data_IF_279375355482
#
_entry.id   IF_279375355482
#
_cell.length_a   1.000
_cell.length_b   1.000
_cell.length_c   1.000
_cell.angle_alpha   90.00
_cell.angle_beta   90.00
_cell.angle_gamma   90.00
#
_symmetry.space_group_name_H-M   'P 1'
#
loop_
_entity.id
_entity.type
_entity.pdbx_description
1 polymer ?
#
# COMPACT_ATOMS: atom_id res chain seq x y z
N UNK A 1 -17.62 27.22 -4.37
CA UNK A 1 -17.03 27.31 -2.97
C UNK A 1 -15.41 26.81 -3.10
N UNK A 2 -14.86 27.59 -2.44
CA UNK A 2 -13.33 27.12 -1.85
C UNK A 2 -13.33 25.71 -1.57
N UNK A 3 -14.00 25.17 -1.11
CA UNK A 3 -13.75 23.78 -0.15
C UNK A 3 -13.58 22.55 -1.29
N UNK A 4 -14.69 23.28 -2.88
CA UNK A 4 -14.54 22.04 -3.94
C UNK A 4 -13.33 21.81 -4.49
N UNK A 5 -12.95 23.19 -4.33
CA UNK A 5 -11.57 23.18 -5.78
C UNK A 5 -10.85 22.76 -4.74
N UNK A 6 -10.47 23.29 -3.34
CA UNK A 6 -9.33 22.64 -2.84
C UNK A 6 -9.44 21.32 -2.66
N UNK A 7 -10.22 20.18 -2.79
CA UNK A 7 -10.88 18.58 -2.69
C UNK A 7 -10.32 18.34 -4.27
N UNK A 8 -10.48 19.07 -5.04
CA UNK A 8 -10.10 18.85 -6.24
C UNK A 8 -8.41 18.87 -6.74
N UNK A 9 -7.96 20.02 -6.27
CA UNK A 9 -6.48 19.96 -6.37
C UNK A 9 -5.96 18.85 -5.24
N UNK A 10 -6.21 18.98 -4.19
CA UNK A 10 -6.01 17.58 -3.17
C UNK A 10 -5.96 16.02 -3.80
N UNK A 11 -6.33 15.60 -4.42
CA UNK A 11 -7.15 14.96 -5.17
C UNK A 11 -6.35 14.71 -6.18
N UNK A 12 -5.66 15.69 -7.14
CA UNK A 12 -4.58 15.73 -8.06
C UNK A 12 -3.12 15.17 -7.59
N UNK A 13 -3.32 15.88 -6.50
CA UNK A 13 -1.82 16.20 -5.56
C UNK A 13 -1.81 14.25 -5.25
N UNK A 14 -2.46 13.64 -4.81
CA UNK A 14 -2.27 12.43 -4.31
C UNK A 14 -2.16 11.35 -5.58
N UNK A 15 -3.25 11.56 -6.41
CA UNK A 15 -2.57 10.88 -7.66
C UNK A 15 -0.95 10.74 -8.12
N UNK A 16 -0.79 12.75 -8.69
CA UNK A 16 0.73 12.86 -8.96
C UNK A 16 1.41 11.82 -7.67
N UNK A 17 1.47 12.02 -6.29
CA UNK A 17 2.64 11.40 -5.49
C UNK A 17 2.43 9.84 -5.85
N UNK A 18 1.35 9.61 -5.83
CA UNK A 18 0.84 7.89 -5.89
C UNK A 18 1.77 7.10 -7.41
N UNK A 19 2.04 8.16 -8.63
CA UNK A 19 2.75 8.11 -9.82
C UNK A 19 4.45 8.34 -9.97
N UNK A 20 4.88 9.37 -8.72
CA UNK A 20 6.14 9.89 -8.84
C UNK A 20 6.71 8.60 -8.18
N UNK A 21 7.70 8.24 -9.32
CA UNK A 21 8.49 6.58 -8.68
C UNK A 21 9.67 7.07 -7.43
N UNK A 22 9.85 7.93 -7.00
CA UNK A 22 10.71 8.76 -6.37
C UNK A 22 10.83 8.48 -4.74
N UNK A 23 9.14 8.22 -4.01
CA UNK A 23 9.15 8.66 -2.67
C UNK A 23 8.75 6.61 -2.36
N UNK A 24 9.30 6.72 -1.00
CA UNK A 24 9.16 5.57 0.09
C UNK A 24 7.86 5.20 -0.39
N UNK A 25 7.50 4.15 0.04
CA UNK A 25 6.32 3.22 0.60
C UNK A 25 5.55 3.99 2.05
N UNK A 26 6.90 3.97 2.76
CA UNK A 26 6.53 4.95 4.15
C UNK A 26 6.16 6.16 3.44
N UNK A 27 6.14 6.94 3.20
CA UNK A 27 6.02 8.04 3.04
C UNK A 27 4.93 8.25 2.11
N UNK A 28 4.52 7.16 1.12
CA UNK A 28 3.07 7.64 0.39
C UNK A 28 2.07 6.76 1.05
N UNK A 29 2.34 6.22 2.05
CA UNK A 29 1.67 5.78 3.21
C UNK A 29 1.50 6.82 4.72
N UNK A 30 2.09 7.38 4.30
CA UNK A 30 1.94 8.33 5.38
C UNK A 30 1.33 10.05 4.81
N UNK A 31 1.29 9.91 3.44
CA UNK A 31 0.70 10.99 2.83
C UNK A 31 -0.76 10.77 2.35
N UNK A 32 -1.12 9.58 2.26
CA UNK A 32 -2.44 9.08 2.09
C UNK A 32 -2.86 8.89 3.48
N UNK A 33 -2.11 8.93 4.59
CA UNK A 33 -3.30 9.25 5.94
C UNK A 33 -3.86 10.32 5.76
N UNK A 34 -2.69 11.44 5.66
CA UNK A 34 -3.26 12.99 5.27
C UNK A 34 -3.96 13.95 4.74
N UNK A 35 -3.74 12.84 3.16
CA UNK A 35 -4.85 13.10 2.26
C UNK A 35 -5.86 12.78 3.02
N UNK A 36 -6.76 11.74 3.71
CA UNK A 36 -7.77 10.60 4.01
C UNK A 36 -7.94 12.12 4.84
N UNK A 37 -7.53 12.62 6.25
CA UNK A 37 -7.58 13.38 7.16
C UNK A 37 -8.00 14.92 6.19
N UNK A 38 -7.49 15.49 5.90
CA UNK A 38 -7.86 16.67 4.97
C UNK A 38 -9.15 16.34 4.14
N UNK A 39 -9.63 15.70 2.98
CA UNK A 39 -10.67 15.27 2.55
C UNK A 39 -11.80 15.20 3.53
N UNK A 40 -12.00 14.65 4.63
CA UNK A 40 -12.80 14.44 5.91
C UNK A 40 -12.99 15.67 5.64
N UNK A 41 -12.55 16.51 6.27
CA UNK A 41 -12.72 18.16 7.08
C UNK A 41 -13.43 19.06 5.39
N UNK A 42 -12.82 18.76 4.55
CA UNK A 42 -13.05 19.67 3.02
C UNK A 42 -14.54 19.00 2.59
N UNK A 43 -14.87 18.01 2.82
CA UNK A 43 -16.54 17.00 2.60
C UNK A 43 -17.27 17.53 3.69
N UNK A 44 -16.63 17.89 4.99
CA UNK A 44 -17.85 18.11 5.85
C UNK A 44 -18.34 20.24 5.35
N UNK A 45 -17.80 20.86 4.88
CA UNK A 45 -17.70 22.18 4.17
C UNK A 45 -18.49 22.33 2.81
N UNK A 46 -18.46 21.09 2.42
CA UNK A 46 -19.51 21.14 0.68
C UNK A 46 -20.62 20.53 1.49
N UNK A 47 -21.79 21.74 1.51
CA UNK A 47 -23.23 21.89 1.66
C UNK A 47 -23.79 22.19 0.78
N UNK A 48 -24.97 22.00 0.54
CA UNK A 48 -26.13 22.48 -0.51
C UNK A 48 -26.54 23.75 -0.37
N UNK A 49 -27.18 24.49 -0.96
CA UNK A 49 -27.39 24.32 -2.21
C UNK A 49 -25.90 24.64 -3.43
N UNK A 50 -26.18 23.79 -4.31
CA UNK A 50 -25.09 24.02 -5.10
C UNK A 50 -25.32 24.76 -6.61
N UNK A 51 -24.37 25.76 -6.90
CA UNK A 51 -24.33 26.03 -8.32
C UNK A 51 -24.26 25.14 -9.56
N UNK A 52 -24.68 25.29 -10.43
CA UNK A 52 -24.35 24.06 -12.00
C UNK A 52 -23.21 24.48 -12.44
N UNK A 53 -22.17 25.32 -12.33
CA UNK A 53 -21.09 25.52 -12.21
C UNK A 53 -20.12 24.27 -11.21
N UNK A 54 -20.50 24.65 -9.83
CA UNK A 54 -20.19 23.17 -8.89
C UNK A 54 -20.90 22.08 -9.46
N UNK A 55 -21.98 21.90 -9.64
CA UNK A 55 -22.29 20.15 -10.04
C UNK A 55 -21.20 20.21 -11.01
N UNK A 56 -20.92 20.70 -12.20
CA UNK A 56 -19.64 20.71 -13.42
C UNK A 56 -18.24 19.33 -12.33
N UNK A 57 -17.64 20.98 -11.61
CA UNK A 57 -16.57 20.61 -11.00
C UNK A 57 -16.97 18.75 -10.29
N UNK A 58 -17.99 19.04 -9.27
CA UNK A 58 -17.93 17.90 -8.62
C UNK A 58 -18.40 16.86 -9.49
N UNK A 59 -18.87 16.88 -10.85
CA UNK A 59 -18.64 15.23 -11.67
C UNK A 59 -17.33 15.08 -11.76
N UNK A 60 -16.70 16.09 -12.22
CA UNK A 60 -14.89 15.63 -12.71
C UNK A 60 -14.33 14.97 -11.90
N UNK A 61 -14.36 15.82 -9.84
CA UNK A 61 -13.90 15.56 -9.05
C UNK A 61 -13.98 14.00 -8.87
N UNK A 62 -15.54 13.30 -9.38
CA UNK A 62 -15.88 12.09 -9.06
C UNK A 62 -15.34 11.52 -9.74
N UNK A 63 -14.84 11.82 -10.84
CA UNK A 63 -14.51 10.42 -12.07
C UNK A 63 -13.10 10.57 -12.07
N UNK A 64 -11.82 12.08 -10.94
CA UNK A 64 -10.98 11.67 -10.59
C UNK A 64 -10.40 10.83 -9.38
N UNK A 65 -11.68 11.05 -8.89
CA UNK A 65 -11.88 10.22 -7.40
C UNK A 65 -11.41 8.42 -7.78
N UNK A 66 -12.11 8.12 -8.74
CA UNK A 66 -12.41 6.71 -9.31
C UNK A 66 -10.74 6.16 -9.83
N UNK A 67 -10.51 7.30 -10.32
CA UNK A 67 -8.55 7.18 -10.89
C UNK A 67 -7.57 6.87 -9.23
N UNK A 68 -8.15 7.75 -8.66
CA UNK A 68 -6.91 7.72 -7.27
C UNK A 68 -7.33 6.42 -6.97
N UNK A 69 -8.89 5.69 -7.16
CA UNK A 69 -9.03 4.52 -6.13
C UNK A 69 -8.32 3.10 -6.62
N UNK A 70 -8.58 3.57 -8.20
CA UNK A 70 -7.63 2.33 -8.65
C UNK A 70 -6.63 2.30 -8.65
N UNK A 71 -5.55 3.68 -8.81
CA UNK A 71 -3.81 3.70 -8.15
C UNK A 71 -3.90 3.43 -6.98
N UNK A 72 -4.19 3.87 -5.70
CA UNK A 72 -4.15 3.58 -4.43
C UNK A 72 -4.38 1.58 -4.56
N UNK A 73 -5.58 1.11 -5.19
CA UNK A 73 -5.53 -0.43 -5.10
C UNK A 73 -4.94 -1.13 -5.75
N UNK A 74 -3.87 -0.94 -6.74
CA UNK A 74 -2.76 -1.53 -7.15
C UNK A 74 -1.47 -0.96 -6.11
N UNK A 75 -1.56 0.27 -5.95
CA UNK A 75 -0.09 0.67 -4.77
C UNK A 75 -0.58 -0.24 -3.62
N UNK A 76 -1.87 -0.70 -3.01
CA UNK A 76 -1.68 -1.20 -2.41
C UNK A 76 -1.47 -2.86 -2.24
N UNK A 77 -1.88 -3.63 -3.69
CA UNK A 77 -1.79 -4.48 -4.04
C UNK A 77 0.12 -4.90 -4.37
N UNK A 78 0.72 -4.11 -4.73
CA UNK A 78 2.00 -4.29 -5.05
C UNK A 78 2.58 -4.35 -3.69
N UNK A 79 2.55 -3.34 -3.04
CA UNK A 79 2.66 -3.64 -1.75
C UNK A 79 2.63 -5.12 -0.60
N UNK A 80 1.55 -5.79 -0.82
CA UNK A 80 0.65 -6.57 -0.43
C UNK A 80 2.53 -8.04 -0.72
N UNK A 81 2.52 -8.34 -2.09
CA UNK A 81 2.93 -9.06 -2.77
C UNK A 81 4.52 -9.06 -2.19
N UNK A 82 4.72 -7.74 -2.12
CA UNK A 82 6.12 -7.47 -1.75
C UNK A 82 6.69 -7.91 -0.32
N UNK A 83 5.52 -8.18 0.74
CA UNK A 83 5.26 -8.06 2.16
C UNK A 83 5.66 -10.03 2.04
N UNK A 84 4.59 -10.55 1.01
CA UNK A 84 4.04 -11.97 0.68
C UNK A 84 5.89 -12.45 0.37
N UNK A 85 6.45 -11.81 -0.77
CA UNK A 85 8.10 -12.27 -1.00
C UNK A 85 8.98 -12.05 -0.12
N UNK A 86 9.15 -10.76 1.21
CA UNK A 86 10.20 -11.05 1.93
C UNK A 86 9.80 -11.77 3.43
N UNK A 87 8.17 -11.91 3.40
CA UNK A 87 8.46 -13.61 4.29
C UNK A 87 8.45 -15.22 3.70
N UNK A 88 8.38 -15.09 2.29
CA UNK A 88 8.98 -16.40 1.58
C UNK A 88 10.34 -16.34 2.16
N UNK A 89 11.53 -15.19 1.69
CA UNK A 89 12.61 -15.25 1.51
C UNK A 89 13.14 -15.52 2.86
N UNK A 90 12.63 -15.21 4.07
CA UNK A 90 13.01 -14.97 5.12
C UNK A 90 12.98 -16.96 5.84
N UNK A 91 11.95 -17.20 4.84
CA UNK A 91 11.35 -18.53 5.23
C UNK A 91 12.50 -19.50 4.22
N UNK A 92 13.15 -19.32 3.30
CA UNK A 92 13.84 -19.56 2.71
C UNK A 92 15.36 -19.92 2.82
N UNK A 93 15.70 -18.73 3.45
CA UNK A 93 17.10 -18.58 4.19
C UNK A 93 17.20 -19.40 5.60
N UNK A 94 16.18 -19.73 6.27
CA UNK A 94 15.88 -20.45 7.59
C UNK A 94 15.76 -21.83 7.46
N UNK A 95 15.66 -22.38 5.80
CA UNK A 95 15.29 -23.96 5.56
C UNK A 95 17.18 -24.09 5.00
N UNK A 96 17.84 -22.93 4.16
CA UNK A 96 19.24 -23.48 3.96
C UNK A 96 20.53 -23.21 4.96
N UNK A 97 19.99 -23.40 6.01
CA UNK A 97 21.09 -22.78 7.60
C UNK A 97 21.07 -24.14 8.66
N UNK A 98 20.10 -24.84 8.22
CA UNK A 98 19.85 -26.36 8.40
C UNK A 98 19.62 -27.66 8.14
N UNK A 99 21.16 -27.70 7.02
CA UNK A 99 21.00 -29.65 6.30
C UNK A 99 21.12 -30.49 7.23
N UNK A 100 21.86 -30.19 8.20
CA UNK A 100 22.02 -31.37 9.18
C UNK A 100 21.45 -31.14 10.66
N UNK A 101 20.38 -30.56 11.05
CA UNK A 101 20.23 -30.63 12.18
C UNK A 101 18.64 -32.32 12.41
N UNK A 102 18.65 -32.73 11.60
CA UNK A 102 18.00 -33.71 11.22
C UNK A 102 18.39 -34.82 10.78
N UNK A 103 19.86 -34.92 10.74
CA UNK A 103 20.65 -36.14 11.10
C UNK A 103 20.87 -36.79 12.22
N UNK A 104 20.85 -35.79 13.37
CA UNK A 104 21.12 -35.93 14.78
C UNK A 104 19.95 -36.38 15.85
N UNK A 105 19.40 -37.62 15.44
CA UNK A 105 18.08 -38.11 16.25
C UNK A 105 17.19 -39.24 15.14
N UNK A 106 17.72 -39.95 15.02
CA UNK A 106 17.03 -41.67 15.39
C UNK A 106 17.91 -42.79 15.05
N UNK A 107 18.38 -43.21 16.22
CA UNK A 107 19.08 -44.93 15.77
C UNK A 107 19.94 -45.31 14.88
N UNK A 108 21.05 -46.14 14.99
CA UNK A 108 22.34 -46.14 14.24
C UNK A 108 23.14 -46.88 15.20
N UNK A 109 23.06 -47.85 15.99
CA UNK A 109 24.72 -47.97 16.86
C UNK A 109 25.76 -48.32 16.32
N UNK A 110 26.36 -48.21 17.04
CA UNK A 110 27.82 -48.32 17.24
C UNK A 110 28.53 -49.69 16.03
N UNK A 111 28.91 -49.96 14.95
CA UNK A 111 30.05 -50.62 14.29
C UNK A 111 31.52 -50.81 14.84
N UNK A 112 31.70 -51.00 15.84
CA UNK A 112 32.99 -51.75 16.53
C UNK A 112 33.00 -52.74 16.02
N UNK A 113 33.47 -53.06 14.78
CA UNK A 113 34.56 -54.47 14.54
C UNK A 113 35.62 -53.71 13.86
N UNK A 114 36.25 -54.16 14.33
CA UNK A 114 38.31 -54.22 13.87
C UNK A 114 38.32 -55.45 13.33
N UNK A 115 39.31 -54.90 11.76
CA UNK A 115 40.17 -56.14 11.73
C UNK A 115 40.68 -55.48 10.06
#
# INVERSE_FOLDING_TARGET
MPALNELYVLTEQMIEHLEQSKKSREEIVNLFDDYVSKRDKLLKEIQPPYSDGEKKVGKTLVELDQQLQLKVNQFFKSFKSDLAYLKKKRQSNKKYINPYANVYGTDGSFIDKKN
#
